data_IF_806098487699
#
_entry.id   IF_806098487699
#
_cell.length_a   1.000
_cell.length_b   1.000
_cell.length_c   1.000
_cell.angle_alpha   90.00
_cell.angle_beta   90.00
_cell.angle_gamma   90.00
#
_symmetry.space_group_name_H-M   'P 1'
#
loop_
_entity.id
_entity.type
_entity.pdbx_description
1 polymer ?
#
# COMPACT_ATOMS: atom_id res chain seq x y z
N UNK A 1 -3.29 -20.01 -1.08
CA UNK A 1 -2.52 -18.61 -1.18
C UNK A 1 -1.27 -18.47 -1.75
N UNK A 2 -0.95 -18.25 -2.91
CA UNK A 2 0.12 -18.39 -3.84
C UNK A 2 0.87 -16.67 -3.46
N UNK A 3 2.05 -16.81 -2.83
CA UNK A 3 2.70 -15.74 -2.60
C UNK A 3 3.48 -15.57 -4.35
N UNK A 4 3.35 -16.42 -5.34
CA UNK A 4 4.22 -16.48 -6.40
C UNK A 4 3.58 -15.93 -7.40
N UNK A 5 2.44 -15.02 -7.31
CA UNK A 5 1.84 -14.06 -8.14
C UNK A 5 2.06 -12.79 -7.89
N UNK A 6 3.03 -12.14 -9.12
CA UNK A 6 3.75 -10.74 -9.04
C UNK A 6 2.29 -9.82 -8.46
N UNK A 7 1.33 -9.57 -7.64
CA UNK A 7 0.76 -8.67 -7.49
C UNK A 7 1.37 -7.76 -6.34
N UNK A 8 0.87 -6.22 -6.35
CA UNK A 8 1.85 -5.61 -6.14
C UNK A 8 0.82 -5.34 -4.38
N UNK A 9 1.57 -5.37 -3.48
CA UNK A 9 1.28 -5.22 -1.92
C UNK A 9 1.42 -3.91 -1.66
N UNK A 10 0.30 -3.51 -0.90
CA UNK A 10 0.53 -2.15 -0.30
C UNK A 10 0.06 -1.91 0.79
N UNK A 11 1.41 -1.46 2.12
CA UNK A 11 0.81 -1.02 3.06
C UNK A 11 0.18 0.53 4.12
N UNK A 12 0.05 0.39 4.89
CA UNK A 12 -0.64 1.34 5.19
C UNK A 12 -0.45 2.93 4.76
N UNK A 13 1.06 2.87 4.27
CA UNK A 13 1.41 4.12 3.68
C UNK A 13 1.26 4.47 2.36
N UNK A 14 1.38 3.07 1.53
CA UNK A 14 1.53 3.40 0.24
C UNK A 14 -0.15 3.27 -0.18
N UNK A 15 -1.49 3.03 0.60
CA UNK A 15 -2.28 2.94 0.87
C UNK A 15 -2.63 4.86 1.19
N UNK A 16 -2.49 5.46 1.76
CA UNK A 16 -2.75 6.90 2.45
C UNK A 16 -2.28 7.30 0.68
N UNK A 17 -1.12 7.42 -0.27
CA UNK A 17 -0.67 7.91 -1.29
C UNK A 17 -1.91 7.43 -2.27
N UNK A 18 -2.06 6.36 -2.27
CA UNK A 18 -2.91 5.67 -3.96
C UNK A 18 -4.29 6.31 -3.28
N UNK A 19 -4.52 6.43 -2.11
CA UNK A 19 -5.62 6.83 -1.76
C UNK A 19 -6.44 8.18 -1.56
N UNK A 20 -5.25 9.21 -1.37
CA UNK A 20 -5.48 10.75 -1.77
C UNK A 20 -5.68 11.14 -0.06
N UNK A 21 -5.45 10.01 0.80
CA UNK A 21 -5.61 10.32 2.67
C UNK A 21 -4.59 10.34 3.35
N UNK A 22 -4.70 10.75 4.47
CA UNK A 22 -3.68 10.97 5.14
C UNK A 22 -3.86 9.29 6.05
N UNK A 23 -2.75 9.03 6.93
CA UNK A 23 -2.34 7.54 7.49
C UNK A 23 -3.54 7.34 8.65
N UNK A 24 -3.86 8.46 9.59
CA UNK A 24 -4.65 8.53 10.38
C UNK A 24 -5.79 7.86 9.57
N UNK A 25 -6.32 8.62 8.12
CA UNK A 25 -7.94 8.31 7.51
C UNK A 25 -7.61 6.67 7.00
N UNK A 26 -6.49 6.08 6.56
CA UNK A 26 -6.11 5.01 6.54
C UNK A 26 -6.64 3.80 7.35
N UNK A 27 -6.24 3.95 8.34
CA UNK A 27 -6.79 3.20 9.81
C UNK A 27 -8.17 2.95 9.87
N UNK A 28 -8.55 4.46 10.08
CA UNK A 28 -10.16 4.56 10.05
C UNK A 28 -11.34 4.13 8.97
N UNK A 29 -10.72 3.71 7.93
CA UNK A 29 -11.49 3.23 6.56
C UNK A 29 -11.21 1.39 6.84
N UNK A 30 -9.65 0.80 7.00
CA UNK A 30 -9.05 -0.06 6.61
C UNK A 30 -10.00 -0.94 8.15
N UNK A 31 -10.31 -0.08 9.41
CA UNK A 31 -11.62 -0.67 9.89
C UNK A 31 -12.51 -0.94 9.77
N UNK A 32 -13.31 -0.57 8.80
CA UNK A 32 -15.11 -0.36 8.12
C UNK A 32 -14.78 -2.37 7.48
N UNK A 33 -16.23 -2.89 7.87
CA UNK A 33 -16.20 -3.90 7.25
C UNK A 33 -16.62 -3.87 5.95
N UNK A 34 -16.68 -2.74 5.28
CA UNK A 34 -16.78 -3.00 3.76
C UNK A 34 -15.38 -2.87 2.91
N UNK A 35 -14.36 -2.35 3.66
CA UNK A 35 -13.29 -2.03 3.26
C UNK A 35 -12.61 -3.63 3.11
N UNK A 36 -11.94 -3.79 2.36
CA UNK A 36 -10.80 -4.73 2.01
C UNK A 36 -10.35 -5.36 2.86
N UNK A 37 -10.24 -7.03 2.96
CA UNK A 37 -9.92 -7.67 3.69
C UNK A 37 -8.25 -7.42 3.98
N UNK A 38 -7.01 -7.52 4.90
CA UNK A 38 -5.90 -7.36 4.32
C UNK A 38 -5.34 -8.87 3.95
N UNK A 39 -4.54 -8.56 2.60
CA UNK A 39 -4.18 -10.48 1.76
C UNK A 39 -3.30 -10.70 2.90
N UNK A 40 -1.69 -9.88 3.81
CA UNK A 40 -1.37 -10.49 5.20
C UNK A 40 -1.77 -9.62 6.59
N UNK A 41 -1.22 -10.10 7.74
CA UNK A 41 -0.99 -9.66 8.82
C UNK A 41 0.12 -9.68 9.35
N UNK A 42 1.27 -8.68 9.37
CA UNK A 42 2.32 -8.81 9.40
C UNK A 42 2.49 -8.07 10.91
N UNK A 43 3.75 -8.36 11.53
CA UNK A 43 3.96 -7.56 13.07
C UNK A 43 4.13 -6.40 12.60
N UNK A 44 4.27 -5.72 12.02
CA UNK A 44 4.57 -4.57 11.95
C UNK A 44 3.47 -3.55 11.02
N UNK A 45 2.61 -4.10 10.64
CA UNK A 45 1.04 -3.84 9.88
C UNK A 45 0.43 -4.76 8.98
N UNK A 46 -0.43 -4.63 8.81
CA UNK A 46 -1.44 -5.04 7.37
C UNK A 46 -1.31 -4.45 6.05
N UNK A 47 -1.08 -5.59 4.98
CA UNK A 47 -0.56 -5.41 3.62
C UNK A 47 -1.82 -6.21 2.91
N UNK A 48 -2.40 -5.38 2.10
CA UNK A 48 -3.16 -5.29 0.92
C UNK A 48 -3.09 -5.68 -0.26
N UNK A 49 -3.35 -6.58 -1.32
CA UNK A 49 -3.47 -6.13 -2.81
C UNK A 49 -3.81 -5.53 -3.23
N UNK A 50 -3.50 -4.43 -4.01
CA UNK A 50 -3.34 -3.62 -5.18
C UNK A 50 -5.27 -3.84 -6.12
N UNK A 51 -5.22 -5.53 -6.54
CA UNK A 51 -6.48 -5.68 -6.98
C UNK A 51 -7.43 -5.43 -6.05
N UNK A 52 -7.46 -6.15 -5.08
CA UNK A 52 -8.36 -5.58 -4.23
C UNK A 52 -9.38 -4.01 -4.04
N UNK A 53 -8.00 -3.28 -3.80
CA UNK A 53 -8.00 -2.09 -3.76
C UNK A 53 -8.81 -1.44 -4.86
N UNK A 54 -8.20 -1.66 -6.04
CA UNK A 54 -8.77 -1.80 -7.14
C UNK A 54 -10.41 -1.71 -7.27
N UNK A 55 -10.24 -2.96 -6.94
CA UNK A 55 -11.87 -3.05 -7.43
C UNK A 55 -13.17 -2.67 -6.55
N UNK A 56 -12.70 -2.32 -5.38
CA UNK A 56 -13.77 -1.66 -4.53
C UNK A 56 -13.36 -0.19 -4.97
N UNK A 57 -12.24 0.45 -5.06
CA UNK A 57 -12.59 1.90 -5.29
C UNK A 57 -13.39 2.04 -7.14
N UNK A 58 -13.27 0.78 -7.91
CA UNK A 58 -14.26 0.75 -8.86
C UNK A 58 -16.19 1.02 -8.35
N UNK A 59 -16.08 -0.05 -7.04
CA UNK A 59 -17.47 -0.56 -7.05
C UNK A 59 -17.98 0.59 -6.05
N UNK A 60 -17.09 1.71 -5.55
CA UNK A 60 -17.47 2.43 -4.60
C UNK A 60 -17.04 4.29 -5.47
N UNK A 61 -16.92 3.91 -6.88
CA UNK A 61 -16.72 5.54 -7.59
C UNK A 61 -15.46 6.16 -6.89
N UNK A 62 -14.84 5.76 -6.15
CA UNK A 62 -13.73 6.33 -5.72
C UNK A 62 -12.29 6.46 -6.21
N UNK A 63 -12.01 7.66 -6.74
CA UNK A 63 -11.01 7.72 -7.79
C UNK A 63 -9.41 7.20 -7.12
N UNK A 64 -8.94 6.97 -7.84
CA UNK A 64 -7.64 6.11 -7.22
C UNK A 64 -6.48 7.05 -7.61
N UNK A 65 -5.40 7.24 -6.61
CA UNK A 65 -4.31 8.55 -6.82
C UNK A 65 -2.69 7.89 -7.29
N UNK A 66 -2.89 7.02 -8.90
CA UNK A 66 -1.69 6.03 -9.13
C UNK A 66 -0.37 7.11 -8.65
N UNK A 67 -0.55 8.89 -9.37
CA UNK A 67 0.70 9.60 -9.41
C UNK A 67 1.24 9.41 -7.95
N UNK A 68 0.68 9.80 -6.94
CA UNK A 68 1.29 10.30 -5.60
C UNK A 68 1.31 8.73 -5.27
N UNK A 69 1.29 7.03 -5.39
CA UNK A 69 1.49 6.32 -5.18
C UNK A 69 2.90 5.80 -5.96
N UNK A 70 2.73 6.61 -7.17
CA UNK A 70 4.34 6.57 -7.98
C UNK A 70 5.36 7.28 -6.60
N UNK A 71 4.90 8.65 -6.93
CA UNK A 71 5.95 8.98 -6.38
C UNK A 71 6.50 8.88 -4.70
N UNK A 72 5.30 8.18 -4.52
CA UNK A 72 5.84 7.91 -2.70
C UNK A 72 6.63 6.62 -2.98
N UNK A 73 6.98 5.62 -3.68
CA UNK A 73 7.43 4.61 -4.12
C UNK A 73 8.79 5.09 -4.14
N UNK A 74 8.90 6.11 -5.44
CA UNK A 74 10.12 6.58 -5.82
C UNK A 74 11.22 6.77 -4.61
N UNK A 75 10.25 7.87 -3.88
CA UNK A 75 11.04 8.39 -2.58
C UNK A 75 11.36 7.55 -1.70
N UNK A 76 10.32 6.43 -1.17
CA UNK A 76 11.19 5.19 -0.44
C UNK A 76 12.24 4.38 -1.15
N UNK A 77 11.83 4.12 -2.44
CA UNK A 77 13.64 3.33 -3.39
C UNK A 77 14.74 4.79 -3.45
N UNK A 78 14.47 6.22 -2.82
CA UNK A 78 15.77 6.81 -3.07
C UNK A 78 16.20 6.93 -1.12
N UNK A 79 15.73 6.60 -0.48
CA UNK A 79 15.52 6.35 0.97
C UNK A 79 16.39 5.13 1.39
N UNK A 80 16.07 3.97 0.71
CA UNK A 80 16.90 2.85 0.75
C UNK A 80 17.79 3.04 0.25
N UNK A 81 18.44 3.32 -0.94
CA UNK A 81 19.69 3.69 -1.75
C UNK A 81 20.68 4.41 -1.04
N UNK A 82 20.08 5.80 -0.58
CA UNK A 82 20.63 6.57 0.90
C UNK A 82 20.80 6.14 1.88
N UNK A 83 20.53 5.00 2.26
CA UNK A 83 20.87 3.80 3.62
C UNK A 83 21.97 3.10 2.94
N UNK A 84 23.30 3.74 4.06
CA UNK A 84 24.22 2.65 4.14
C UNK A 84 24.19 1.21 4.84
N UNK A 85 23.37 1.40 5.87
CA UNK A 85 22.78 -0.07 5.78
C UNK A 85 22.27 -0.99 4.87
N UNK A 86 21.64 -0.07 4.03
CA UNK A 86 21.05 -1.59 3.36
C UNK A 86 22.26 -1.53 1.91
N UNK A 87 23.13 -0.68 1.62
CA UNK A 87 24.07 -0.79 0.79
C UNK A 87 25.04 -2.19 0.97
N UNK A 88 25.28 -2.36 2.36
CA UNK A 88 26.42 -3.39 2.09
C UNK A 88 26.15 -4.97 2.42
N UNK A 89 25.28 -5.40 1.41
CA UNK A 89 24.74 -6.75 1.32
C UNK A 89 25.23 -7.29 -0.13
N UNK A 90 25.86 -6.71 -0.79
CA UNK A 90 26.33 -7.18 -2.07
C UNK A 90 28.30 -7.89 -2.22
#
# INVERSE_FOLDING_TARGET
MDLRDGRRMLGAAELGALLGVSRQRVTQLTAKVWFPAPAIRLAMGAVWALGDIQQMATETGRPLDYPALAAHLDALAERHRADPQFTRLQ
#
